data_IF_481555812396
#
_entry.id   IF_481555812396
#
_cell.length_a   1.000
_cell.length_b   1.000
_cell.length_c   1.000
_cell.angle_alpha   90.00
_cell.angle_beta   90.00
_cell.angle_gamma   90.00
#
_symmetry.space_group_name_H-M   'P 1'
#
loop_
_entity.id
_entity.type
_entity.pdbx_description
1 polymer ?
#
# COMPACT_ATOMS: atom_id res chain seq x y z
N UNK A 1 -3.54 -10.67 1.38
CA UNK A 1 -2.98 -10.98 -0.10
C UNK A 1 -4.57 -10.73 -1.20
N UNK A 2 -4.02 -10.54 -2.37
CA UNK A 2 -4.23 -11.12 -3.72
C UNK A 2 -4.02 -10.94 -4.93
N UNK A 3 -4.79 -11.81 -5.73
CA UNK A 3 -4.05 -12.31 -6.81
C UNK A 3 -4.86 -11.51 -8.42
N UNK A 4 -4.01 -11.30 -8.87
CA UNK A 4 -4.43 -10.15 -10.62
C UNK A 4 -5.71 -9.73 -10.59
N UNK A 5 -5.76 -8.70 -11.48
CA UNK A 5 -6.85 -7.82 -12.01
C UNK A 5 -6.80 -7.62 -13.16
N UNK A 6 -8.52 -7.80 -14.04
CA UNK A 6 -7.91 -7.88 -15.23
C UNK A 6 -9.78 -7.71 -15.51
N UNK A 7 -10.09 -6.66 -16.86
CA UNK A 7 -11.52 -6.62 -16.87
C UNK A 7 -11.52 -7.51 -18.29
N UNK A 8 -12.80 -7.72 -18.86
CA UNK A 8 -13.53 -8.63 -20.27
C UNK A 8 -12.67 -8.44 -20.99
N UNK A 9 -11.76 -7.76 -21.10
CA UNK A 9 -10.74 -7.44 -22.27
C UNK A 9 -9.28 -7.73 -22.45
N UNK A 10 -9.29 -8.21 -21.24
CA UNK A 10 -7.64 -8.53 -20.16
C UNK A 10 -7.39 -7.23 -19.67
N UNK A 11 -7.97 -6.08 -19.79
CA UNK A 11 -7.18 -4.76 -19.49
C UNK A 11 -7.43 -4.56 -17.79
N UNK A 12 -6.46 -3.82 -16.95
CA UNK A 12 -6.81 -3.71 -15.78
C UNK A 12 -7.65 -2.42 -15.68
N UNK A 13 -8.95 -2.24 -15.31
CA UNK A 13 -9.87 -1.00 -15.52
C UNK A 13 -9.88 -0.17 -13.83
N UNK A 14 -9.00 0.91 -14.02
CA UNK A 14 -9.82 1.93 -12.84
C UNK A 14 -10.07 1.30 -11.66
N UNK A 15 -9.41 0.72 -10.63
CA UNK A 15 -9.91 -0.47 -10.04
C UNK A 15 -10.72 0.07 -8.93
N UNK A 16 -12.11 -0.96 -9.31
CA UNK A 16 -13.33 -1.00 -8.19
C UNK A 16 -12.69 -1.67 -7.06
N UNK A 17 -12.11 -0.73 -5.51
CA UNK A 17 -12.16 -1.25 -4.42
C UNK A 17 -12.98 -2.30 -4.09
N UNK A 18 -12.82 -3.29 -4.95
CA UNK A 18 -12.94 -4.80 -4.54
C UNK A 18 -12.82 -5.52 -2.52
N UNK A 19 -12.16 -4.91 -2.24
CA UNK A 19 -11.47 -5.64 -0.58
C UNK A 19 -11.92 -4.41 0.11
N UNK A 20 -11.37 -4.81 1.40
CA UNK A 20 -11.69 -4.39 2.53
C UNK A 20 -10.85 -3.39 2.37
N UNK A 21 -11.30 -2.01 3.11
CA UNK A 21 -10.78 -0.63 3.70
C UNK A 21 -10.42 -1.01 5.44
N UNK A 22 -8.92 -0.89 5.49
CA UNK A 22 -8.22 -0.67 6.91
C UNK A 22 -8.07 0.24 7.03
N UNK A 23 -7.80 0.91 8.15
CA UNK A 23 -6.96 2.08 8.42
C UNK A 23 -5.82 1.29 9.28
N UNK A 24 -4.56 1.66 8.92
CA UNK A 24 -3.26 1.27 9.54
C UNK A 24 -2.65 2.25 10.33
N UNK A 25 -2.60 2.37 11.56
CA UNK A 25 -1.75 3.16 12.12
C UNK A 25 0.17 2.28 12.53
N UNK A 26 0.57 3.19 11.69
CA UNK A 26 1.77 2.44 12.12
C UNK A 26 3.24 3.62 12.93
N UNK A 27 3.96 2.93 13.84
CA UNK A 27 4.73 3.75 14.48
C UNK A 27 6.38 3.83 13.69
N UNK A 28 7.12 4.65 13.20
CA UNK A 28 8.40 5.06 12.73
C UNK A 28 8.74 4.22 13.73
N UNK A 29 9.94 3.21 13.13
CA UNK A 29 11.22 2.96 13.49
C UNK A 29 12.30 3.51 13.32
N UNK A 30 13.67 4.03 13.94
CA UNK A 30 14.37 5.12 13.92
C UNK A 30 15.42 4.06 12.94
N UNK A 31 15.56 3.10 12.50
CA UNK A 31 16.54 2.35 11.67
C UNK A 31 15.70 1.56 10.16
N UNK A 32 14.26 1.43 10.21
CA UNK A 32 13.67 0.76 8.45
C UNK A 32 12.66 1.52 8.56
N UNK A 33 11.85 2.95 9.39
CA UNK A 33 11.34 4.23 9.05
C UNK A 33 10.08 3.07 9.14
N UNK A 34 9.00 3.05 8.40
CA UNK A 34 7.42 2.46 8.50
C UNK A 34 7.67 1.11 7.55
N UNK A 35 8.86 0.56 7.61
CA UNK A 35 9.69 -0.76 6.71
C UNK A 35 8.38 -1.16 5.84
N UNK A 36 8.29 -0.23 5.04
CA UNK A 36 7.86 -1.17 3.65
C UNK A 36 7.88 0.18 2.14
N UNK A 37 8.24 -0.68 1.12
CA UNK A 37 8.48 0.28 -0.09
C UNK A 37 7.12 0.32 -1.03
N UNK A 38 7.12 1.55 -1.51
CA UNK A 38 5.82 1.57 -2.56
C UNK A 38 6.75 1.91 -4.44
N UNK A 39 5.53 1.23 -5.20
CA UNK A 39 5.72 1.87 -6.66
C UNK A 39 4.17 2.53 -6.81
N UNK A 40 3.97 3.38 -8.28
CA UNK A 40 2.64 3.38 -9.04
C UNK A 40 3.14 5.12 -8.90
N UNK A 41 1.55 5.87 -8.81
CA UNK A 41 0.76 7.02 -9.21
C UNK A 41 0.56 7.02 -10.58
N UNK A 42 0.08 8.84 -10.43
CA UNK A 42 -0.49 8.73 -11.97
C UNK A 42 0.22 9.20 -12.92
N UNK A 43 1.66 9.70 -12.87
CA UNK A 43 2.76 9.56 -13.61
C UNK A 43 3.73 8.51 -14.01
N UNK A 44 3.68 7.32 -13.00
CA UNK A 44 4.18 6.14 -13.26
C UNK A 44 3.33 5.23 -12.82
N UNK A 45 2.52 4.43 -13.52
CA UNK A 45 1.35 3.64 -12.99
C UNK A 45 2.29 2.06 -12.98
N UNK A 46 2.50 2.23 -11.66
CA UNK A 46 2.77 0.45 -11.91
C UNK A 46 1.98 -0.60 -12.66
N UNK A 47 0.83 -0.69 -12.23
CA UNK A 47 -0.28 -1.59 -12.94
C UNK A 47 -0.84 -0.45 -14.40
N UNK A 48 -0.69 -1.28 -15.56
CA UNK A 48 -1.35 -0.93 -16.58
C UNK A 48 -2.61 -0.48 -16.33
N UNK A 49 -2.76 0.85 -16.93
CA UNK A 49 -4.49 1.70 -16.82
C UNK A 49 -5.14 1.94 -15.36
N UNK A 50 -4.06 1.24 -14.27
CA UNK A 50 -4.31 1.65 -12.80
C UNK A 50 -3.45 2.66 -12.02
N UNK A 51 -3.82 4.20 -12.08
CA UNK A 51 -2.89 5.27 -11.20
C UNK A 51 -2.86 5.08 -9.79
N UNK A 52 -2.21 4.18 -9.56
CA UNK A 52 -2.59 3.44 -7.70
C UNK A 52 -1.04 3.81 -7.40
N UNK A 53 -0.79 3.83 -6.33
CA UNK A 53 0.20 3.39 -5.02
C UNK A 53 -0.08 2.40 -4.22
N UNK A 54 1.04 1.32 -4.80
CA UNK A 54 0.61 -0.17 -4.34
C UNK A 54 1.94 -0.36 -2.95
N UNK A 55 2.35 -1.58 -2.66
CA UNK A 55 2.99 -2.35 -1.25
C UNK A 55 3.59 -3.13 -1.84
N UNK A 56 5.27 -2.84 -2.56
CA UNK A 56 5.72 -3.44 -3.25
C UNK A 56 6.84 -4.52 -2.43
N UNK A 57 7.14 -3.65 -1.16
CA UNK A 57 8.00 -4.99 -0.49
C UNK A 57 8.09 -4.84 1.43
N UNK A 58 7.42 -6.04 1.58
CA UNK A 58 7.62 -5.48 3.36
C UNK A 58 8.96 -5.68 3.78
N UNK A 59 9.45 -4.97 4.82
CA UNK A 59 10.79 -5.33 5.57
C UNK A 59 10.52 -5.96 6.46
N UNK A 60 11.17 -7.55 6.69
CA UNK A 60 11.59 -8.49 7.75
C UNK A 60 11.31 -7.53 9.19
N UNK A 61 11.77 -6.71 9.52
CA UNK A 61 12.16 -6.44 10.84
C UNK A 61 11.55 -4.82 11.07
N UNK A 62 11.08 -4.12 9.80
CA UNK A 62 10.08 -2.84 9.52
C UNK A 62 9.08 -2.92 10.26
N UNK A 63 8.31 -1.57 10.91
CA UNK A 63 6.84 -1.41 11.36
C UNK A 63 6.05 -2.51 10.86
N UNK A 64 5.96 -2.43 9.43
CA UNK A 64 4.75 -2.56 8.55
C UNK A 64 4.80 -4.34 8.74
N UNK A 65 6.28 -4.95 9.14
CA UNK A 65 6.32 -6.42 9.00
C UNK A 65 5.19 -6.63 10.74
N UNK A 66 6.04 -6.04 11.62
CA UNK A 66 5.78 -6.51 13.27
C UNK A 66 4.39 -6.03 13.14
N UNK A 67 3.86 -5.50 12.84
CA UNK A 67 2.01 -5.48 12.78
C UNK A 67 1.16 -6.53 11.89
N UNK A 68 2.04 -6.63 10.86
CA UNK A 68 1.37 -7.83 10.04
C UNK A 68 0.03 -7.83 9.27
N UNK A 69 -1.15 -6.49 9.23
CA UNK A 69 -1.91 -6.07 8.33
C UNK A 69 -1.53 -5.11 7.28
N UNK A 70 -0.41 -4.89 7.10
CA UNK A 70 -0.40 -4.89 5.39
C UNK A 70 0.89 -5.49 4.63
N UNK A 71 0.30 -5.66 3.88
CA UNK A 71 0.66 -6.65 2.55
C UNK A 71 1.47 -6.31 1.08
N UNK A 72 2.53 -6.99 0.55
CA UNK A 72 2.65 -6.44 -0.45
C UNK A 72 1.96 -6.95 -1.78
N UNK A 73 1.82 -5.95 -2.88
CA UNK A 73 0.05 -5.72 -3.91
C UNK A 73 -0.99 -4.81 -2.97
N UNK A 74 -0.46 -4.59 -1.51
CA UNK A 74 -2.29 -3.41 -1.48
C UNK A 74 -2.02 -2.10 -1.56
N UNK A 75 -3.27 -1.85 -2.03
CA UNK A 75 -3.38 0.07 -2.68
C UNK A 75 -3.58 0.52 -1.48
N UNK A 76 -2.66 2.02 -1.55
CA UNK A 76 -2.69 2.79 -0.40
C UNK A 76 -3.47 3.68 -1.60
N UNK A 77 -4.55 3.86 -0.34
CA UNK A 77 -5.80 5.19 -0.74
C UNK A 77 -5.78 6.36 -0.39
N UNK A 78 -4.90 6.51 1.13
CA UNK A 78 -4.51 7.96 1.78
C UNK A 78 -3.42 7.75 3.09
N UNK A 79 -2.94 8.73 2.96
CA UNK A 79 -1.91 8.62 4.18
C UNK A 79 -2.24 9.71 4.97
N UNK A 80 -2.40 9.80 5.77
CA UNK A 80 -2.89 11.16 7.22
C UNK A 80 -1.42 11.58 7.79
N UNK A 81 -1.15 12.42 8.25
CA UNK A 81 -0.09 13.27 8.93
C UNK A 81 -0.04 12.79 10.10
N UNK A 82 -0.90 11.90 11.09
CA UNK A 82 -1.07 11.62 12.48
C UNK A 82 0.01 12.11 13.37
N UNK A 83 0.20 13.16 13.64
CA UNK A 83 1.61 13.74 14.35
C UNK A 83 0.76 13.06 15.84
N UNK A 84 1.99 11.89 16.51
CA UNK A 84 1.85 11.65 17.78
C UNK A 84 1.82 13.49 18.55
N UNK A 85 0.41 13.55 19.40
CA UNK A 85 0.64 14.47 20.19
C UNK A 85 1.48 13.98 21.56
N UNK A 86 2.83 14.03 21.43
CA UNK A 86 3.45 13.88 22.45
C UNK A 86 3.39 15.08 23.62
N UNK A 87 2.46 15.24 24.79
CA UNK A 87 2.63 16.19 25.95
C UNK A 87 3.46 15.50 26.82
#
# INVERSE_FOLDING_TARGET
MQKNYTNANGRPTRSKINGEIIDIVLYRTETEGLGFNIRGGYDMPHIPEDSGVFVTKIREDGAAASDGRLSEGDKILKLDDLVSQLG
#
